data_IF_033577662073
#
_entry.id   IF_033577662073
#
_cell.length_a   1.000
_cell.length_b   1.000
_cell.length_c   1.000
_cell.angle_alpha   90.00
_cell.angle_beta   90.00
_cell.angle_gamma   90.00
#
_symmetry.space_group_name_H-M   'P 1'
#
loop_
_entity.id
_entity.type
_entity.pdbx_description
1 polymer ?
#
# COMPACT_ATOMS: atom_id res chain seq x y z
N UNK A 1 -2.65 19.04 -1.82
CA UNK A 1 -3.07 19.02 -0.59
C UNK A 1 -4.11 17.88 -0.56
N UNK A 2 -4.89 17.50 -1.17
CA UNK A 2 -5.92 15.89 -1.14
C UNK A 2 -4.93 14.58 -0.97
N UNK A 3 -3.75 14.54 -1.78
CA UNK A 3 -2.84 13.24 -1.50
C UNK A 3 -1.95 13.20 0.05
N UNK A 4 -1.62 14.14 0.16
CA UNK A 4 -1.53 14.97 1.59
C UNK A 4 -2.05 14.20 2.57
N UNK A 5 -3.44 14.50 2.63
CA UNK A 5 -4.69 14.51 3.54
C UNK A 5 -4.77 12.82 3.81
N UNK A 6 -5.18 12.09 2.84
CA UNK A 6 -4.64 10.82 2.39
C UNK A 6 -4.00 10.06 2.83
N UNK A 7 -2.81 10.13 2.68
CA UNK A 7 -1.35 10.21 3.21
C UNK A 7 -1.42 10.25 5.13
N UNK A 8 -1.71 11.36 5.30
CA UNK A 8 -1.72 11.82 6.73
C UNK A 8 -2.72 10.31 7.59
N UNK A 9 -4.04 10.88 7.00
CA UNK A 9 -5.06 9.87 7.29
C UNK A 9 -4.71 8.13 7.48
N UNK A 10 -4.13 7.92 6.45
CA UNK A 10 -3.76 6.38 6.53
C UNK A 10 -2.48 6.44 7.89
N UNK A 11 -2.08 7.42 7.51
CA UNK A 11 -1.07 7.02 8.98
C UNK A 11 -1.62 7.12 10.34
N UNK A 12 -2.62 8.06 10.50
CA UNK A 12 -3.65 8.03 11.91
C UNK A 12 -4.44 7.17 11.90
N UNK A 13 -4.99 5.91 10.87
CA UNK A 13 -5.91 4.76 11.17
C UNK A 13 -4.59 3.72 11.70
N UNK A 14 -3.21 3.59 11.06
CA UNK A 14 -2.63 2.49 11.61
C UNK A 14 -2.21 2.73 13.02
N UNK A 15 -2.27 4.14 13.50
CA UNK A 15 -1.60 3.94 14.80
C UNK A 15 -2.40 4.08 15.84
N UNK A 16 -4.15 4.42 15.29
CA UNK A 16 -5.43 3.59 15.85
C UNK A 16 -5.03 2.38 16.00
N UNK A 17 -4.72 1.55 15.12
CA UNK A 17 -4.30 -0.13 15.38
C UNK A 17 -3.75 -0.57 15.76
N UNK A 18 -1.80 -0.24 15.67
CA UNK A 18 -0.87 -0.52 16.05
C UNK A 18 -0.88 0.31 17.49
N UNK A 19 -1.11 0.78 18.81
CA UNK A 19 -1.40 1.21 20.02
C UNK A 19 -1.59 0.25 20.94
N UNK A 20 -0.86 0.21 21.64
CA UNK A 20 -0.12 -1.13 22.78
C UNK A 20 -1.67 -0.87 24.20
N UNK A 21 -2.39 0.43 24.04
CA UNK A 21 -3.57 0.14 24.47
C UNK A 21 -4.46 0.30 23.54
N UNK A 22 -4.68 -0.37 22.19
CA UNK A 22 -5.57 -0.13 21.17
C UNK A 22 -7.23 -0.92 21.55
N UNK A 23 -7.65 -0.42 20.72
CA UNK A 23 -9.25 -0.99 20.79
C UNK A 23 -9.35 -2.69 20.97
N UNK A 24 -10.22 -2.65 21.77
CA UNK A 24 -11.01 -4.38 21.79
C UNK A 24 -10.77 -4.86 20.65
N UNK A 25 -10.62 -6.14 19.47
CA UNK A 25 -11.02 -6.50 18.53
C UNK A 25 -12.29 -6.41 17.98
N UNK A 26 -12.95 -6.25 18.81
CA UNK A 26 -14.78 -5.72 18.63
C UNK A 26 -15.03 -4.39 18.42
N UNK A 27 -13.92 -3.34 18.96
CA UNK A 27 -14.20 -2.01 18.52
C UNK A 27 -13.45 -1.93 17.44
N UNK A 28 -12.54 -2.47 16.89
CA UNK A 28 -12.06 -2.27 15.59
C UNK A 28 -12.67 -2.67 14.48
N UNK A 29 -13.38 -3.98 14.64
CA UNK A 29 -14.17 -4.32 13.96
C UNK A 29 -15.36 -3.01 13.63
N UNK A 30 -16.42 -2.59 14.27
CA UNK A 30 -16.84 -1.93 14.50
C UNK A 30 -16.86 -0.63 13.51
N UNK A 31 -15.85 -0.39 14.26
CA UNK A 31 -15.23 1.32 13.56
C UNK A 31 -14.63 0.97 12.08
N UNK A 32 -14.33 -0.26 11.59
CA UNK A 32 -13.99 -0.57 10.32
C UNK A 32 -15.40 -0.66 9.18
N UNK A 33 -16.64 -1.10 10.11
CA UNK A 33 -17.83 -1.47 9.84
C UNK A 33 -18.39 -0.59 9.26
N UNK A 34 -18.27 0.91 10.22
CA UNK A 34 -19.19 2.67 10.08
C UNK A 34 -18.37 2.93 9.06
N UNK A 35 -17.36 2.88 8.84
CA UNK A 35 -16.69 3.85 7.78
C UNK A 35 -16.69 3.13 6.82
N UNK A 36 -16.96 1.96 6.30
CA UNK A 36 -16.87 1.36 5.32
C UNK A 36 -18.55 1.81 4.67
N UNK A 37 -19.50 1.54 5.85
CA UNK A 37 -20.98 2.32 5.32
C UNK A 37 -20.60 3.71 5.66
N UNK A 38 -20.05 4.56 5.34
CA UNK A 38 -20.29 5.82 5.10
C UNK A 38 -19.21 6.43 4.10
N UNK A 39 -18.26 5.85 3.95
CA UNK A 39 -17.84 5.60 2.47
C UNK A 39 -18.61 5.48 1.36
N UNK A 40 -19.88 4.69 1.56
CA UNK A 40 -20.33 3.74 0.71
C UNK A 40 -21.40 4.86 0.97
N UNK A 41 -22.01 5.72 1.28
CA UNK A 41 -23.05 6.52 1.46
C UNK A 41 -24.09 6.31 2.21
N UNK A 42 -23.89 5.15 2.88
CA UNK A 42 -25.29 4.05 3.47
C UNK A 42 -25.66 4.51 4.69
N UNK A 43 -25.02 5.45 5.25
CA UNK A 43 -24.65 5.67 6.71
C UNK A 43 -24.06 7.26 6.50
N UNK A 44 -24.78 8.28 7.14
CA UNK A 44 -24.67 9.62 7.37
C UNK A 44 -22.95 9.42 8.50
N UNK A 45 -22.34 10.63 8.56
CA UNK A 45 -21.16 10.49 8.72
C UNK A 45 -21.75 10.81 10.98
N UNK A 46 -20.95 10.30 11.37
CA UNK A 46 -21.74 10.23 12.80
C UNK A 46 -20.02 11.11 13.50
N UNK A 47 -19.21 10.79 13.06
CA UNK A 47 -17.64 11.06 13.78
C UNK A 47 -16.96 11.77 12.75
N UNK A 48 -15.98 12.46 13.43
CA UNK A 48 -14.63 13.47 12.80
C UNK A 48 -13.96 12.23 11.91
N UNK A 49 -13.75 10.51 12.35
CA UNK A 49 -13.09 9.70 11.78
C UNK A 49 -13.96 9.47 10.30
N UNK A 50 -15.12 9.79 9.62
CA UNK A 50 -16.47 9.56 9.13
C UNK A 50 -16.58 10.39 8.15
N UNK A 51 -16.34 11.75 8.68
CA UNK A 51 -16.04 12.92 7.79
C UNK A 51 -15.04 12.93 6.90
N UNK A 52 -14.04 12.37 7.95
CA UNK A 52 -12.00 12.71 7.04
C UNK A 52 -12.37 11.81 6.17
N UNK A 53 -12.42 10.52 6.64
CA UNK A 53 -12.62 9.03 5.17
C UNK A 53 -13.49 9.46 3.78
N UNK A 54 -14.65 10.30 3.79
CA UNK A 54 -15.64 11.05 3.36
C UNK A 54 -14.56 11.78 2.77
N UNK A 55 -14.21 12.79 3.03
CA UNK A 55 -13.05 14.00 2.57
C UNK A 55 -11.96 13.17 1.71
N UNK A 56 -11.17 12.56 2.42
CA UNK A 56 -10.28 12.15 1.49
C UNK A 56 -10.98 11.24 0.51
N UNK A 57 -11.44 9.95 0.67
CA UNK A 57 -12.47 9.53 -0.80
C UNK A 57 -12.98 10.30 -1.70
N UNK A 58 -13.48 11.34 -1.23
CA UNK A 58 -14.44 11.93 -2.37
C UNK A 58 -13.44 13.62 -3.31
N UNK A 59 -12.27 14.00 -2.38
CA UNK A 59 -11.85 14.99 -2.86
C UNK A 59 -10.95 14.28 -4.40
N UNK A 60 -10.49 12.96 -3.98
CA UNK A 60 -9.76 12.11 -4.74
C UNK A 60 -10.65 12.11 -5.89
N UNK A 61 -11.64 11.66 -6.33
CA UNK A 61 -12.73 10.97 -6.89
C UNK A 61 -13.70 12.23 -8.23
N UNK A 62 -13.75 13.77 -7.76
CA UNK A 62 -14.28 14.75 -7.61
C UNK A 62 -14.09 14.77 -9.07
N UNK A 63 -12.92 14.91 -9.70
CA UNK A 63 -12.42 14.71 -11.18
C UNK A 63 -12.35 13.85 -12.00
N UNK A 64 -12.78 12.96 -11.47
CA UNK A 64 -12.44 11.42 -12.33
C UNK A 64 -14.07 10.78 -12.53
N UNK A 65 -13.18 9.71 -13.70
CA UNK A 65 -14.90 8.82 -13.99
C UNK A 65 -15.50 8.14 -12.77
N UNK A 66 -16.91 7.71 -13.15
CA UNK A 66 -17.31 6.62 -12.03
C UNK A 66 -16.27 5.37 -11.93
N UNK A 67 -16.21 4.60 -12.95
CA UNK A 67 -15.41 3.76 -12.82
C UNK A 67 -13.67 3.98 -12.08
N UNK A 68 -13.41 5.17 -12.08
CA UNK A 68 -11.79 5.30 -11.35
C UNK A 68 -12.49 5.95 -10.06
N UNK A 69 -13.79 6.19 -9.44
CA UNK A 69 -14.16 6.50 -7.89
C UNK A 69 -14.69 5.35 -8.26
N UNK A 70 -15.28 4.39 -8.21
CA UNK A 70 -15.69 3.24 -7.66
C UNK A 70 -14.42 1.98 -7.22
N UNK A 71 -13.44 2.23 -8.35
CA UNK A 71 -11.98 1.52 -8.07
C UNK A 71 -11.37 1.88 -7.17
N UNK A 72 -11.28 3.42 -7.03
CA UNK A 72 -10.59 4.12 -5.75
C UNK A 72 -11.26 3.72 -4.24
N UNK A 73 -12.66 3.63 -4.12
CA UNK A 73 -13.19 3.16 -2.88
C UNK A 73 -13.32 1.83 -2.55
N UNK A 74 -13.18 0.95 -3.85
CA UNK A 74 -12.99 -0.66 -3.47
C UNK A 74 -11.92 -0.79 -2.71
N UNK A 75 -10.52 -0.21 -3.01
CA UNK A 75 -9.36 -0.11 -2.66
C UNK A 75 -9.14 0.82 -1.04
N UNK A 76 -9.79 1.79 -1.21
CA UNK A 76 -10.15 2.12 0.03
C UNK A 76 -10.93 1.04 1.29
N UNK A 77 -11.88 0.28 1.03
CA UNK A 77 -12.69 -0.11 1.76
C UNK A 77 -11.61 -1.96 1.79
N UNK A 78 -11.00 -2.26 1.32
CA UNK A 78 -9.77 -3.32 1.17
C UNK A 78 -9.11 -2.93 2.12
N UNK A 79 -8.05 -1.38 2.15
CA UNK A 79 -7.40 -1.01 3.31
C UNK A 79 -7.82 -1.11 4.60
N UNK A 80 -8.79 -0.63 5.28
CA UNK A 80 -9.85 -0.58 6.30
C UNK A 80 -10.14 -1.83 6.93
N UNK A 81 -10.41 -3.21 6.16
CA UNK A 81 -10.67 -4.20 6.35
C UNK A 81 -8.92 -5.04 6.64
N UNK A 82 -8.16 -4.56 5.66
CA UNK A 82 -6.85 -5.40 6.40
C UNK A 82 -6.18 -4.67 7.40
N UNK A 83 -6.61 -3.54 8.06
CA UNK A 83 -6.13 -3.06 9.32
C UNK A 83 -6.61 -4.13 10.45
N UNK A 84 -7.82 -4.13 10.24
CA UNK A 84 -8.54 -4.99 11.08
C UNK A 84 -8.01 -6.52 11.13
N UNK A 85 -7.68 -6.87 9.94
CA UNK A 85 -7.17 -8.29 9.70
C UNK A 85 -5.62 -8.16 10.58
N UNK A 86 -4.89 -7.19 10.14
CA UNK A 86 -3.57 -7.20 11.27
C UNK A 86 -3.55 -6.82 12.55
N UNK A 87 -4.92 -5.86 12.86
CA UNK A 87 -5.15 -6.39 14.48
C UNK A 87 -5.47 -7.59 15.14
N UNK A 88 -5.55 -9.11 14.63
CA UNK A 88 -6.32 -9.64 15.02
C UNK A 88 -4.56 -10.43 15.71
N UNK A 89 -4.76 -11.43 16.35
CA UNK A 89 -3.71 -12.35 17.12
C UNK A 89 -3.31 -13.12 16.11
N UNK A 90 -1.66 -13.38 16.56
CA UNK A 90 -1.09 -14.09 15.12
C UNK A 90 -1.17 -15.58 15.58
N UNK A 91 -1.32 -16.53 14.96
CA UNK A 91 -0.76 -17.75 14.98
C UNK A 91 0.81 -17.70 15.01
N UNK A 92 1.49 -18.72 15.87
CA UNK A 92 2.94 -18.68 16.42
C UNK A 92 4.08 -18.80 15.21
N UNK A 93 3.55 -19.13 13.85
CA UNK A 93 4.21 -19.18 12.70
C UNK A 93 3.60 -18.66 11.06
N UNK A 94 4.06 -17.22 11.15
CA UNK A 94 3.54 -16.52 10.09
C UNK A 94 4.56 -17.26 9.03
N UNK A 95 3.68 -17.56 7.64
CA UNK A 95 4.78 -17.88 6.22
C UNK A 95 4.78 -16.75 5.80
N UNK A 96 6.17 -16.68 4.85
CA UNK A 96 6.62 -15.06 4.60
C UNK A 96 5.78 -14.71 3.39
N UNK A 97 5.28 -15.79 2.71
CA UNK A 97 4.21 -15.27 1.51
C UNK A 97 3.04 -14.63 2.40
N UNK A 98 2.49 -15.20 2.92
CA UNK A 98 1.36 -14.61 3.89
C UNK A 98 1.61 -13.29 4.31
N UNK A 99 2.60 -13.36 5.40
CA UNK A 99 3.63 -12.03 5.83
C UNK A 99 3.25 -10.70 4.68
N UNK A 100 3.86 -10.76 3.23
CA UNK A 100 4.21 -10.18 2.34
C UNK A 100 2.34 -9.79 1.79
N UNK A 101 1.33 -11.24 1.57
CA UNK A 101 0.38 -11.02 1.79
C UNK A 101 -0.37 -9.83 2.27
N UNK A 102 -0.52 -9.69 3.31
CA UNK A 102 -1.22 -9.18 4.32
C UNK A 102 -0.64 -7.71 4.38
N UNK A 103 0.74 -7.44 4.48
CA UNK A 103 1.42 -6.29 4.18
C UNK A 103 1.39 -5.22 3.26
N UNK A 104 1.00 -6.06 1.65
CA UNK A 104 0.70 -5.41 0.26
C UNK A 104 -0.26 -4.43 0.44
N UNK A 105 -1.22 -4.56 1.18
CA UNK A 105 -2.51 -3.96 0.97
C UNK A 105 -2.93 -2.25 1.96
N UNK A 106 -1.90 -2.52 2.63
CA UNK A 106 -1.85 -0.89 3.54
C UNK A 106 -1.08 -0.02 3.03
N UNK A 107 -0.16 -0.98 1.68
CA UNK A 107 0.73 0.54 0.93
C UNK A 107 0.09 0.35 -0.61
N UNK A 108 -0.17 -0.85 -0.93
CA UNK A 108 -0.67 -0.94 -2.51
C UNK A 108 -2.01 0.12 -2.81
N UNK A 109 -3.01 0.12 -1.79
CA UNK A 109 -3.66 1.26 -2.42
C UNK A 109 -4.01 2.74 -2.05
N UNK A 110 -2.73 3.20 -1.76
CA UNK A 110 -2.01 4.81 -1.26
C UNK A 110 -1.54 5.21 -2.63
N UNK A 111 -0.72 4.12 -2.80
CA UNK A 111 0.37 4.24 -3.73
C UNK A 111 -0.37 4.42 -5.25
N UNK A 112 -0.87 3.27 -5.67
CA UNK A 112 -1.54 3.46 -6.77
C UNK A 112 -2.81 4.15 -7.55
N UNK A 113 -3.47 4.92 -6.62
CA UNK A 113 -4.72 5.55 -7.39
C UNK A 113 -3.64 6.88 -7.36
N UNK A 114 -3.36 7.35 -6.07
CA UNK A 114 -2.35 8.76 -6.09
C UNK A 114 -1.75 9.11 -7.48
N UNK A 115 -1.06 8.33 -8.14
CA UNK A 115 -0.21 8.45 -9.39
C UNK A 115 -1.56 8.88 -10.01
N UNK A 116 -2.47 8.23 -10.87
CA UNK A 116 -3.70 9.02 -11.50
C UNK A 116 -4.01 10.00 -11.02
N UNK A 117 -4.53 10.53 -9.64
CA UNK A 117 -5.10 11.52 -9.11
C UNK A 117 -3.81 12.90 -9.40
N UNK A 118 -2.69 12.55 -8.65
CA UNK A 118 -1.80 13.44 -8.82
C UNK A 118 -0.69 13.98 -10.32
N UNK A 119 -0.80 13.08 -11.04
CA UNK A 119 -0.62 13.29 -13.16
C UNK A 119 -1.76 13.68 -13.52
N UNK A 120 -3.39 13.40 -12.94
CA UNK A 120 -4.16 14.51 -13.69
C UNK A 120 -4.19 13.24 -14.74
N UNK A 121 -4.22 11.98 -15.02
CA UNK A 121 -4.64 11.33 -16.01
C UNK A 121 -5.67 9.86 -15.31
N UNK A 122 -6.23 9.10 -16.32
CA UNK A 122 -6.95 7.75 -15.57
C UNK A 122 -6.30 7.31 -16.76
N UNK A 123 -5.88 5.34 -16.08
CA UNK A 123 -5.48 4.53 -16.95
C UNK A 123 -7.29 3.69 -18.19
N UNK A 124 -6.78 3.77 -19.39
CA UNK A 124 -7.98 3.23 -19.45
C UNK A 124 -8.51 1.85 -19.25
N UNK A 125 -9.69 1.45 -19.01
CA UNK A 125 -9.95 0.41 -18.27
C UNK A 125 -9.48 -1.02 -18.93
N UNK A 126 -9.62 -1.32 -20.15
CA UNK A 126 -9.05 -1.94 -21.13
C UNK A 126 -7.40 -2.68 -20.54
N UNK A 127 -6.76 -0.91 -20.31
CA UNK A 127 -5.19 -1.61 -19.49
C UNK A 127 -5.32 -1.58 -18.60
N UNK A 128 -6.06 -0.88 -18.07
CA UNK A 128 -5.80 -0.94 -16.00
C UNK A 128 -6.82 -2.39 -15.77
N UNK A 129 -7.20 -3.28 -16.75
CA UNK A 129 -7.30 -4.59 -15.85
C UNK A 129 -6.43 -5.41 -16.76
N UNK A 130 -5.06 -5.24 -17.55
CA UNK A 130 -4.29 -6.31 -18.14
C UNK A 130 -3.88 -6.95 -16.54
N UNK A 131 -3.41 -8.39 -16.66
CA UNK A 131 -2.77 -9.24 -16.38
C UNK A 131 -1.38 -8.69 -15.77
N UNK A 132 -0.63 -8.31 -16.76
CA UNK A 132 0.84 -7.98 -16.26
C UNK A 132 0.89 -6.40 -15.91
N UNK A 133 -0.24 -5.57 -15.64
CA UNK A 133 -0.05 -4.14 -14.98
C UNK A 133 -0.77 -4.38 -14.11
N UNK A 134 -1.12 -5.49 -13.41
CA UNK A 134 -1.87 -6.31 -12.03
C UNK A 134 -1.01 -7.02 -11.52
N UNK A 135 0.42 -7.16 -12.14
CA UNK A 135 1.57 -7.91 -11.58
C UNK A 135 2.27 -6.90 -11.14
N UNK A 136 2.21 -5.61 -11.97
CA UNK A 136 3.60 -4.41 -11.63
C UNK A 136 3.11 -3.95 -10.90
N UNK A 137 2.15 -3.55 -10.57
CA UNK A 137 1.35 -2.96 -9.37
C UNK A 137 1.95 -3.71 -8.11
N UNK A 138 1.61 -5.30 -8.24
CA UNK A 138 1.69 -6.58 -7.25
C UNK A 138 3.34 -6.24 -6.54
N UNK A 139 4.49 -6.06 -8.15
CA UNK A 139 5.48 -6.02 -7.47
C UNK A 139 5.63 -4.70 -6.92
N UNK A 140 5.37 -3.49 -7.55
CA UNK A 140 5.62 -2.21 -6.68
C UNK A 140 5.67 -1.87 -5.56
N UNK A 141 4.26 -2.69 -5.14
CA UNK A 141 3.83 -2.99 -3.67
C UNK A 141 5.01 -4.02 -2.68
N UNK A 142 4.83 -4.98 -3.81
CA UNK A 142 6.01 -5.62 -2.50
C UNK A 142 7.18 -4.66 -2.21
N UNK A 143 8.09 -3.83 -3.55
CA UNK A 143 9.57 -3.34 -3.00
C UNK A 143 8.63 -1.80 -2.16
N UNK A 144 7.84 -1.82 -1.94
CA UNK A 144 7.84 -0.61 -0.61
C UNK A 144 7.36 -1.51 0.58
N UNK A 145 7.09 -2.26 0.68
CA UNK A 145 6.82 -3.37 1.43
C UNK A 145 8.47 -4.12 2.49
N UNK A 146 8.90 -4.58 1.16
CA UNK A 146 10.52 -4.95 1.62
C UNK A 146 11.85 -3.59 2.24
N UNK A 147 11.35 -2.71 1.04
CA UNK A 147 11.89 -1.72 1.56
C UNK A 147 11.57 -0.64 2.84
N UNK A 148 10.62 -1.05 3.79
CA UNK A 148 10.19 -0.52 4.77
C UNK A 148 10.91 -1.49 5.80
N UNK A 149 10.18 -2.67 5.61
CA UNK A 149 10.78 -3.63 6.59
C UNK A 149 12.32 -4.03 6.47
N UNK A 150 13.33 -3.71 5.61
CA UNK A 150 14.19 -3.27 6.02
C UNK A 150 14.90 -2.39 6.59
N UNK A 151 14.59 -1.26 6.50
CA UNK A 151 15.16 0.01 7.13
C UNK A 151 14.20 0.54 8.11
N UNK A 152 13.38 -0.51 9.08
CA UNK A 152 12.89 -0.68 10.21
C UNK A 152 13.20 -1.65 11.45
N UNK A 153 13.84 -2.85 10.58
CA UNK A 153 14.19 -3.73 11.44
C UNK A 153 14.43 -3.55 12.90
N UNK A 154 15.05 -2.65 13.66
CA UNK A 154 15.86 -2.47 14.93
C UNK A 154 14.85 -2.46 15.53
N UNK A 155 13.78 -1.73 15.07
CA UNK A 155 12.33 -0.88 15.73
C UNK A 155 11.37 -2.60 15.71
N UNK A 156 11.29 -3.35 15.07
CA UNK A 156 10.37 -4.16 14.97
C UNK A 156 11.06 -5.78 15.23
N UNK A 157 11.64 -6.15 15.46
CA UNK A 157 12.45 -6.81 15.88
C UNK A 157 11.57 -8.45 16.57
N UNK A 158 10.75 -7.75 17.75
CA UNK A 158 9.06 -8.66 17.69
C UNK A 158 8.24 -8.53 17.05
N UNK A 159 7.99 -8.13 15.82
CA UNK A 159 7.00 -8.04 14.97
C UNK A 159 6.68 -9.04 14.19
N UNK A 160 6.14 -9.74 14.04
CA UNK A 160 6.01 -11.37 13.22
C UNK A 160 5.91 -11.21 12.02
N UNK A 161 5.01 -9.85 11.73
CA UNK A 161 4.81 -8.86 10.67
C UNK A 161 6.08 -8.34 9.68
N UNK A 162 6.96 -8.05 10.26
CA UNK A 162 8.43 -7.58 9.16
C UNK A 162 8.63 -8.54 8.84
N UNK A 163 8.71 -8.60 7.20
CA UNK A 163 9.28 -9.58 5.95
C UNK A 163 10.46 -10.46 6.83
N UNK A 164 11.62 -9.47 7.13
CA UNK A 164 13.31 -10.15 7.52
C UNK A 164 12.71 -11.40 9.02
N UNK A 165 11.95 -10.96 10.18
CA UNK A 165 11.40 -11.68 11.11
C UNK A 165 10.77 -12.80 10.59
N UNK A 166 9.81 -12.66 9.69
CA UNK A 166 8.75 -13.25 9.19
C UNK A 166 10.02 -14.52 8.35
N UNK A 167 10.40 -13.87 7.26
CA UNK A 167 11.86 -15.36 6.55
C UNK A 167 12.53 -15.65 7.56
N UNK A 168 12.88 -15.45 8.74
CA UNK A 168 14.16 -15.36 9.87
C UNK A 168 13.74 -16.90 10.27
N UNK A 169 12.00 -16.62 10.84
CA UNK A 169 11.37 -17.42 11.58
C UNK A 169 11.45 -18.65 11.17
N UNK A 170 10.67 -18.46 9.46
CA UNK A 170 10.71 -19.70 9.09
C UNK A 170 11.39 -20.36 8.35
N UNK A 171 12.52 -20.26 8.15
CA UNK A 171 13.79 -20.89 7.40
C UNK A 171 15.23 -21.08 8.34
N UNK A 172 14.72 -20.98 9.95
CA UNK A 172 15.85 -21.15 10.89
C UNK A 172 17.22 -20.09 10.79
N UNK A 173 16.63 -19.13 10.28
CA UNK A 173 17.98 -18.16 10.25
C UNK A 173 18.62 -17.58 11.26
N UNK A 174 20.40 -16.67 11.26
CA UNK A 174 20.18 -15.77 11.88
C UNK A 174 19.72 -14.63 11.26
N UNK A 175 20.07 -13.75 11.97
CA UNK A 175 19.73 -12.18 11.01
C UNK A 175 20.47 -11.75 10.20
N UNK A 176 21.51 -11.62 9.86
CA UNK A 176 22.43 -10.99 8.94
C UNK A 176 21.75 -11.77 7.46
N UNK A 177 21.87 -13.12 7.83
CA UNK A 177 21.46 -14.45 6.97
C UNK A 177 19.94 -14.09 5.88
N UNK A 178 19.10 -13.80 7.21
CA UNK A 178 17.85 -13.37 6.78
C UNK A 178 17.27 -11.94 6.16
N UNK A 179 18.19 -11.15 6.45
CA UNK A 179 18.27 -9.77 6.27
C UNK A 179 19.20 -9.74 4.64
N UNK A 180 19.98 -10.58 4.44
CA UNK A 180 20.98 -10.36 2.76
C UNK A 180 19.88 -11.28 2.08
N UNK A 181 18.89 -12.11 2.51
CA UNK A 181 17.78 -12.97 1.56
C UNK A 181 16.38 -12.09 1.16
N UNK A 182 16.45 -11.28 2.46
CA UNK A 182 15.24 -10.36 1.49
C UNK A 182 15.73 -9.34 1.09
N UNK A 183 16.83 -8.80 1.51
CA UNK A 183 17.52 -7.86 0.02
C UNK A 183 17.49 -8.70 -1.27
N UNK A 184 18.00 -9.47 -1.13
CA UNK A 184 18.11 -10.22 -2.38
C UNK A 184 16.80 -10.54 -3.02
N UNK A 185 15.83 -10.34 -2.75
CA UNK A 185 14.38 -10.74 -2.90
C UNK A 185 13.79 -9.02 -3.14
N UNK A 186 14.13 -8.25 -2.37
CA UNK A 186 14.06 -7.01 -2.71
C UNK A 186 14.85 -6.60 -4.15
N UNK A 187 16.10 -6.87 -4.40
CA UNK A 187 16.82 -7.18 -5.79
C UNK A 187 15.73 -7.44 -6.81
N UNK A 188 15.21 -8.91 -6.58
CA UNK A 188 14.59 -9.42 -7.61
C UNK A 188 13.27 -9.15 -8.17
N UNK A 189 12.55 -8.27 -7.26
CA UNK A 189 11.58 -7.70 -7.52
C UNK A 189 12.09 -6.29 -8.16
N UNK A 190 12.98 -5.71 -8.11
CA UNK A 190 13.54 -4.67 -8.90
C UNK A 190 13.62 -5.09 -10.10
N UNK A 191 14.19 -5.88 -10.40
CA UNK A 191 14.63 -6.48 -11.82
C UNK A 191 13.39 -6.98 -12.43
N UNK A 192 12.25 -7.24 -11.88
CA UNK A 192 11.33 -7.97 -12.20
C UNK A 192 10.74 -7.01 -13.13
N UNK A 193 10.01 -5.61 -11.86
CA UNK A 193 9.86 -4.50 -12.12
C UNK A 193 10.54 -3.42 -13.53
N UNK A 194 11.65 -3.58 -13.52
CA UNK A 194 11.99 -3.21 -14.86
C UNK A 194 12.03 -3.80 -16.05
N UNK A 195 11.86 -5.18 -16.12
CA UNK A 195 11.44 -6.49 -17.24
C UNK A 195 9.95 -5.76 -17.62
N UNK A 196 9.07 -5.32 -16.87
CA UNK A 196 7.51 -4.97 -16.75
C UNK A 196 7.48 -3.89 -17.59
N UNK A 197 8.17 -2.74 -16.86
CA UNK A 197 7.96 -1.64 -17.63
C UNK A 197 8.78 -1.74 -19.04
N UNK A 198 9.59 -2.35 -19.84
CA UNK A 198 9.73 -2.37 -20.60
C UNK A 198 9.24 -2.96 -21.93
N UNK A 199 8.18 -4.48 -21.02
CA UNK A 199 7.78 -5.41 -21.28
C UNK A 199 6.02 -4.45 -22.14
N UNK A 200 5.50 -4.08 -20.85
CA UNK A 200 3.67 -3.70 -20.92
C UNK A 200 3.76 -2.60 -22.44
N UNK A 201 4.44 -1.78 -22.53
CA UNK A 201 3.89 -0.87 -23.30
C UNK A 201 3.90 -1.67 -24.60
N UNK A 202 4.65 -2.77 -25.24
CA UNK A 202 4.33 -3.63 -26.29
C UNK A 202 3.71 -4.92 -26.64
N UNK A 203 2.72 -4.98 -25.54
CA UNK A 203 1.79 -6.00 -25.45
C UNK A 203 0.85 -5.46 -26.50
N UNK A 204 0.46 -6.65 -27.40
CA UNK A 204 -0.61 -6.82 -28.65
C UNK A 204 -1.67 -5.40 -28.38
N UNK A 205 -1.95 -5.91 -26.92
CA UNK A 205 -3.30 -5.15 -26.03
C UNK A 205 -2.93 -3.44 -26.16
N UNK A 206 -1.79 -3.10 -25.95
CA UNK A 206 -1.58 -1.83 -25.97
C UNK A 206 -1.18 -1.30 -26.98
N UNK A 207 -0.31 -2.05 -27.60
CA UNK A 207 0.62 -1.32 -28.83
C UNK A 207 -0.35 -0.96 -30.29
N UNK A 208 -1.77 -2.03 -29.87
CA UNK A 208 -2.93 -1.41 -30.93
C UNK A 208 -3.89 -0.36 -30.74
N UNK A 209 -3.46 0.20 -29.78
CA UNK A 209 -4.37 1.10 -28.69
C UNK A 209 -3.95 2.47 -29.33
N UNK A 210 -4.73 3.74 -29.14
CA UNK A 210 -4.36 5.11 -29.42
C UNK A 210 -3.03 5.75 -28.78
N UNK A 211 -2.85 6.36 -29.59
CA UNK A 211 -1.39 6.76 -29.21
C UNK A 211 -1.52 7.45 -27.36
N UNK A 212 -2.82 8.32 -27.52
CA UNK A 212 -3.26 8.89 -26.31
C UNK A 212 -3.21 7.62 -24.87
N UNK A 213 -3.76 6.61 -25.11
CA UNK A 213 -3.45 5.61 -24.19
C UNK A 213 -2.31 4.99 -24.01
N UNK A 214 -1.08 4.91 -24.83
CA UNK A 214 -0.03 4.32 -25.03
C UNK A 214 0.29 5.57 -23.73
N UNK A 215 0.55 6.43 -23.97
CA UNK A 215 1.50 7.90 -23.84
C UNK A 215 0.84 7.78 -21.60
N UNK A 216 -0.67 7.26 -21.82
CA UNK A 216 -1.08 7.41 -20.26
C UNK A 216 -0.58 6.56 -19.66
N UNK A 217 -0.18 5.40 -20.32
CA UNK A 217 0.46 3.92 -19.58
C UNK A 217 1.82 4.16 -19.38
N UNK A 218 2.77 4.71 -20.24
CA UNK A 218 3.85 5.21 -19.98
C UNK A 218 4.26 6.42 -18.87
N UNK A 219 3.27 7.37 -18.94
CA UNK A 219 3.27 7.93 -17.57
C UNK A 219 3.15 6.89 -16.17
N UNK A 220 1.98 6.19 -16.63
CA UNK A 220 1.41 5.35 -15.22
C UNK A 220 2.75 4.89 -14.32
N UNK A 221 3.09 4.05 -15.69
CA UNK A 221 4.31 3.30 -15.09
C UNK A 221 5.57 3.85 -14.33
N UNK A 222 6.04 5.05 -15.00
CA UNK A 222 6.76 6.29 -14.94
C UNK A 222 6.85 6.33 -13.33
N UNK A 223 5.07 7.08 -13.07
CA UNK A 223 5.21 7.55 -11.57
C UNK A 223 4.81 6.61 -10.60
N UNK A 224 4.47 5.58 -10.67
CA UNK A 224 4.58 4.33 -9.98
C UNK A 224 6.41 3.75 -9.82
N UNK A 225 6.92 3.60 -10.79
CA UNK A 225 8.26 4.01 -10.52
C UNK A 225 8.69 4.52 -9.36
N UNK A 226 8.95 5.93 -9.98
CA UNK A 226 8.89 7.52 -8.88
C UNK A 226 8.26 7.11 -7.58
N UNK A 227 7.50 6.36 -7.68
CA UNK A 227 7.15 6.34 -6.08
C UNK A 227 7.70 5.31 -5.28
N UNK A 228 8.39 4.35 -5.70
CA UNK A 228 9.20 3.14 -5.39
C UNK A 228 10.12 3.73 -4.57
N UNK A 229 10.98 4.67 -5.58
CA UNK A 229 12.02 5.06 -4.83
C UNK A 229 11.94 6.49 -3.91
N UNK A 230 10.56 7.31 -3.84
CA UNK A 230 9.91 8.39 -3.46
C UNK A 230 10.19 7.30 -1.60
N UNK A 231 9.24 6.44 -1.87
CA UNK A 231 8.68 5.93 -0.99
C UNK A 231 10.43 5.38 0.25
N UNK A 232 10.69 4.63 -0.48
CA UNK A 232 12.40 4.71 0.47
C UNK A 232 12.92 5.74 0.66
N UNK A 233 13.21 7.05 0.35
CA UNK A 233 13.85 8.35 0.26
C UNK A 233 13.31 8.57 1.28
N UNK A 234 11.74 8.35 2.15
CA UNK A 234 11.18 9.08 2.51
C UNK A 234 10.97 8.33 3.70
N UNK A 235 11.56 6.74 3.72
CA UNK A 235 12.03 6.23 5.42
C UNK A 235 13.55 6.60 5.60
N UNK A 236 14.27 6.81 4.30
CA UNK A 236 15.53 6.88 5.19
C UNK A 236 16.04 8.45 5.38
N UNK A 237 15.38 9.65 5.14
CA UNK A 237 15.71 10.83 5.38
C UNK A 237 14.78 11.37 6.54
N UNK A 238 13.22 11.26 7.20
CA UNK A 238 12.73 11.48 7.70
C UNK A 238 12.90 10.92 9.59
N UNK A 239 13.10 12.27 9.90
CA UNK A 239 13.49 11.67 11.61
C UNK A 239 12.81 11.06 12.54
N UNK A 240 10.93 10.22 12.34
CA UNK A 240 10.61 9.99 12.53
C UNK A 240 10.81 8.41 12.88
N UNK A 241 12.32 8.00 11.88
CA UNK A 241 12.55 6.45 11.67
C UNK A 241 14.27 6.67 12.31
N UNK A 242 14.30 7.57 12.80
CA UNK A 242 15.94 7.91 13.30
C UNK A 242 15.59 7.81 15.22
N UNK A 243 14.65 8.75 15.61
CA UNK A 243 14.22 8.62 16.60
C UNK A 243 13.50 7.34 17.42
N UNK A 244 13.71 6.99 18.78
CA UNK A 244 12.87 6.18 19.65
C UNK A 244 12.13 7.50 20.27
N UNK A 245 10.93 7.35 20.23
CA UNK A 245 10.41 8.30 21.29
C UNK A 245 10.56 7.85 22.22
N UNK A 246 11.76 8.09 23.24
CA UNK A 246 12.15 8.14 24.24
C UNK A 246 11.55 9.63 24.54
N UNK A 247 10.17 9.29 25.67
CA UNK A 247 10.19 10.82 26.83
C UNK A 247 8.85 10.26 26.78
N UNK A 248 7.99 9.93 27.94
CA UNK A 248 8.25 9.94 29.32
C UNK A 248 6.96 8.45 29.35
#
# INVERSE_FOLDING_TARGET
MYVTNTAAWHLLVRELFEAPDGLRLTEHTEFVRTLVASIDARTPPTTQWHTAAILCTTALTASKSPEWARRHKHHWRTFLVNCLEDARPEPPRADFADCLRRRRIPVGTAVIDSAEALGRYELPQHIAGLPELERFRLVTTDMCVLARDLLRLDRELTNAHNAVVAYRTQHCLDWSDAQTQVLAIYHRRRRELHELTARIPYLPAVAGQPLTDQVTLRTYLHDLWQVTHGFAAAHLINHRHWTPFHTR
#
